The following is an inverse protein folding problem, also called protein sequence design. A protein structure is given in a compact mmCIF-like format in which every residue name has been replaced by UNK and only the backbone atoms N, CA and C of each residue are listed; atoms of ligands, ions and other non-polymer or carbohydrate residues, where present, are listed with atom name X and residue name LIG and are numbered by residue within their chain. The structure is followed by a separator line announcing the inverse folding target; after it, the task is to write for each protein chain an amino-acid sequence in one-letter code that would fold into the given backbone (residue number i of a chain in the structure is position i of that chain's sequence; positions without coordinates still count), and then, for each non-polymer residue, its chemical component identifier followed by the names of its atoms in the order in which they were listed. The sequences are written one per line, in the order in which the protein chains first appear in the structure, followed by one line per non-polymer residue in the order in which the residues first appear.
data_IF_877324197691
#
_entry.id   IF_877324197691
#
_cell.length_a   1.000
_cell.length_b   1.000
_cell.length_c   1.000
_cell.angle_alpha   90.00
_cell.angle_beta   90.00
_cell.angle_gamma   90.00
#
_symmetry.space_group_name_H-M   'P 1'
#
loop_
_entity.id
_entity.type
_entity.pdbx_description
1 polymer ?
#
# COMPACT_ATOMS: atom_id res chain seq x y z
N UNK A 1 32.89 -9.09 1.44
CA UNK A 1 32.09 -9.52 2.70
C UNK A 1 31.20 -8.47 2.82
N UNK A 2 29.54 -8.40 3.30
CA UNK A 2 28.58 -7.99 3.22
C UNK A 2 27.59 -8.82 3.79
N UNK A 3 27.92 -9.21 5.00
CA UNK A 3 26.80 -9.66 6.22
C UNK A 3 26.22 -8.48 6.74
N UNK A 4 25.41 -7.97 6.00
CA UNK A 4 23.98 -7.16 6.49
C UNK A 4 23.52 -8.16 7.83
N UNK A 5 23.01 -7.93 8.54
CA UNK A 5 22.32 -8.40 9.47
C UNK A 5 21.27 -9.11 9.38
N UNK A 6 20.26 -9.88 10.24
CA UNK A 6 19.64 -10.70 10.23
C UNK A 6 18.76 -9.42 10.21
N UNK A 7 17.14 -9.73 10.11
CA UNK A 7 16.47 -8.65 10.32
C UNK A 7 16.17 -8.55 11.88
N UNK A 8 15.27 -7.49 12.20
CA UNK A 8 15.22 -7.59 13.78
C UNK A 8 13.79 -7.74 13.84
N UNK A 9 12.72 -8.12 13.18
CA UNK A 9 11.99 -8.70 13.46
C UNK A 9 11.34 -9.78 13.54
N UNK A 10 11.82 -10.34 14.58
CA UNK A 10 11.56 -11.72 14.96
C UNK A 10 10.87 -12.49 16.09
N UNK A 11 9.72 -12.36 16.13
CA UNK A 11 9.09 -12.42 17.16
C UNK A 11 7.92 -13.47 16.76
N UNK A 12 7.92 -14.23 15.31
CA UNK A 12 7.34 -15.28 14.84
C UNK A 12 8.02 -16.28 15.05
N UNK A 13 9.64 -16.00 15.28
CA UNK A 13 10.56 -16.97 15.89
C UNK A 13 10.23 -17.95 17.49
N UNK A 14 8.69 -17.53 18.06
CA UNK A 14 8.30 -18.00 19.45
C UNK A 14 6.75 -17.87 18.95
N UNK A 15 5.78 -19.30 17.96
CA UNK A 15 4.72 -19.43 17.94
C UNK A 15 3.71 -19.50 18.86
N UNK A 16 4.37 -19.40 19.77
CA UNK A 16 3.37 -19.30 21.26
C UNK A 16 3.05 -17.87 21.77
N UNK A 17 4.23 -17.28 21.79
CA UNK A 17 4.03 -15.86 22.00
C UNK A 17 3.95 -15.03 21.14
N UNK A 18 3.70 -15.21 19.56
CA UNK A 18 3.08 -14.55 18.44
C UNK A 18 1.89 -14.63 18.27
N UNK A 19 1.39 -16.59 18.71
CA UNK A 19 -0.14 -16.33 18.68
C UNK A 19 -0.92 -15.46 19.67
N UNK A 20 -0.07 -15.41 20.54
CA UNK A 20 -0.93 -14.47 21.45
C UNK A 20 -1.08 -12.86 21.32
N UNK A 21 0.13 -12.66 20.83
CA UNK A 21 0.38 -11.00 20.01
C UNK A 21 -0.98 -10.74 19.37
N UNK A 22 -1.25 -11.76 18.41
CA UNK A 22 -2.03 -11.51 17.34
C UNK A 22 -3.27 -11.57 18.47
N UNK A 23 -3.85 -13.01 18.27
CA UNK A 23 -4.90 -13.00 19.44
C UNK A 23 -5.48 -11.72 20.09
N UNK A 24 -4.72 -11.49 20.82
CA UNK A 24 -4.90 -9.98 21.92
C UNK A 24 -4.57 -8.66 21.20
N UNK A 25 -4.10 -8.96 20.12
CA UNK A 25 -4.19 -7.48 19.61
C UNK A 25 -5.65 -7.73 18.56
N UNK A 26 -5.99 -8.68 17.67
CA UNK A 26 -6.70 -8.92 17.27
C UNK A 26 -8.26 -8.53 18.50
N UNK A 27 -8.29 -8.85 19.07
CA UNK A 27 -9.48 -8.19 20.63
C UNK A 27 -9.31 -6.58 20.73
N UNK A 28 -8.22 -6.51 20.67
CA UNK A 28 -8.35 -5.08 21.18
C UNK A 28 -8.54 -3.79 19.88
N UNK A 29 -7.67 -4.33 18.88
CA UNK A 29 -8.12 -3.90 17.41
C UNK A 29 -9.09 -3.88 16.56
N UNK A 30 -9.97 -4.78 16.86
CA UNK A 30 -11.49 -5.61 16.40
C UNK A 30 -11.11 -6.14 14.62
N UNK A 31 -9.44 -6.07 14.34
CA UNK A 31 -9.16 -6.17 13.05
C UNK A 31 -9.40 -8.08 13.09
N UNK A 32 -9.18 -8.94 12.13
CA UNK A 32 -9.42 -10.34 11.96
C UNK A 32 -7.57 -10.85 12.27
N UNK A 33 -7.58 -11.51 12.82
CA UNK A 33 -6.06 -11.92 13.48
C UNK A 33 -5.20 -12.65 12.09
N UNK A 34 -6.14 -13.06 11.24
CA UNK A 34 -5.05 -13.04 9.90
C UNK A 34 -4.85 -12.37 9.40
N UNK A 35 -5.65 -10.51 9.34
CA UNK A 35 -5.02 -10.15 8.76
C UNK A 35 -3.79 -9.06 10.00
N UNK A 36 -3.72 -9.06 11.29
CA UNK A 36 -2.58 -8.55 12.02
C UNK A 36 -1.58 -9.72 11.56
N UNK A 37 -1.55 -10.98 11.23
CA UNK A 37 -0.56 -11.79 11.10
C UNK A 37 0.13 -11.05 10.15
N UNK A 38 -0.61 -10.77 8.83
CA UNK A 38 -0.39 -10.52 7.37
C UNK A 38 0.16 -9.52 7.55
N UNK A 39 -0.33 -8.18 8.20
CA UNK A 39 0.59 -6.62 8.35
C UNK A 39 1.98 -7.11 8.90
N UNK A 40 2.40 -8.04 10.01
CA UNK A 40 3.39 -8.44 10.94
C UNK A 40 4.35 -8.96 9.74
N UNK A 41 3.85 -9.69 8.95
CA UNK A 41 4.73 -9.83 7.48
C UNK A 41 5.07 -9.13 6.84
N UNK A 42 4.15 -8.25 6.14
CA UNK A 42 4.64 -7.18 5.27
C UNK A 42 5.43 -6.43 5.89
N UNK A 43 5.49 -5.96 7.42
CA UNK A 43 6.57 -4.94 7.72
C UNK A 43 7.77 -6.04 8.02
N UNK A 44 8.25 -7.50 7.86
CA UNK A 44 9.21 -8.13 7.78
C UNK A 44 9.76 -7.50 6.65
N UNK A 45 8.65 -7.87 5.88
CA UNK A 45 9.32 -7.99 4.05
C UNK A 45 10.11 -6.48 3.63
N UNK A 46 9.21 -5.90 4.31
CA UNK A 46 9.51 -4.15 4.03
C UNK A 46 10.33 -3.72 4.63
N UNK A 47 10.81 -4.02 5.57
CA UNK A 47 12.08 -3.92 6.11
C UNK A 47 13.31 -4.97 5.11
N UNK A 48 13.28 -6.16 5.35
CA UNK A 48 14.27 -6.26 4.14
C UNK A 48 14.11 -5.85 2.96
N UNK A 49 13.23 -5.31 1.87
CA UNK A 49 13.37 -4.76 0.73
C UNK A 49 14.16 -3.52 1.19
N UNK A 50 13.61 -2.72 1.84
CA UNK A 50 14.14 -1.32 2.06
C UNK A 50 15.48 -1.10 2.47
N UNK A 51 16.11 -2.07 2.88
CA UNK A 51 17.49 -2.72 3.58
C UNK A 51 18.03 -3.02 2.35
N UNK A 52 17.87 -3.50 1.23
CA UNK A 52 18.71 -4.11 0.34
C UNK A 52 18.46 -3.16 -0.93
N UNK A 53 17.42 -2.71 -1.49
CA UNK A 53 17.18 -1.38 -2.63
C UNK A 53 16.84 0.08 -2.12
N UNK A 54 17.59 0.79 -1.82
CA UNK A 54 17.44 2.37 -1.47
C UNK A 54 16.98 2.91 -2.53
N UNK A 55 16.39 2.49 -3.80
CA UNK A 55 15.67 3.26 -5.10
C UNK A 55 14.24 3.05 -5.02
N UNK A 56 13.38 1.68 -3.56
CA UNK A 56 12.22 1.61 -3.33
C UNK A 56 11.99 2.94 -2.33
N UNK A 57 10.94 2.86 -3.65
CA UNK A 57 10.05 4.13 -2.77
C UNK A 57 8.45 3.68 -2.53
N UNK A 58 8.42 3.42 -0.86
CA UNK A 58 7.21 2.79 -0.47
C UNK A 58 5.58 3.83 -0.65
N UNK A 59 4.76 2.62 -1.13
CA UNK A 59 3.78 3.70 -1.62
C UNK A 59 2.06 2.81 -1.78
N UNK A 60 1.14 3.35 -1.92
CA UNK A 60 0.11 2.92 -2.21
C UNK A 60 -0.68 2.37 -0.38
N UNK A 61 -1.73 1.30 -0.72
CA UNK A 61 -2.67 1.46 0.68
C UNK A 61 -1.99 1.04 1.83
N UNK A 62 -1.19 -0.07 1.73
CA UNK A 62 -0.22 -0.30 2.82
C UNK A 62 0.57 0.65 3.33
N UNK A 63 1.04 1.88 2.59
CA UNK A 63 1.70 2.64 3.16
C UNK A 63 0.71 3.73 3.75
N UNK A 64 -0.19 4.52 3.38
CA UNK A 64 -1.10 4.91 4.26
C UNK A 64 -1.29 4.62 5.44
N UNK A 65 -2.13 3.23 5.33
CA UNK A 65 -2.42 2.44 6.44
C UNK A 65 -1.08 2.43 7.68
N UNK A 66 0.06 2.45 7.04
CA UNK A 66 1.60 2.09 8.36
C UNK A 66 1.95 3.09 8.79
N UNK A 67 1.68 4.45 7.88
CA UNK A 67 2.26 5.77 7.92
C UNK A 67 1.99 6.73 8.45
N UNK A 68 0.37 6.87 7.72
CA UNK A 68 0.10 8.34 7.49
C UNK A 68 -1.33 8.16 8.22
N UNK A 69 -1.90 6.85 8.55
CA UNK A 69 -3.54 7.37 8.50
C UNK A 69 -4.09 5.57 9.47
N UNK A 70 -2.94 5.42 10.93
CA UNK A 70 -2.79 4.97 11.88
C UNK A 70 -4.03 3.73 12.04
N UNK A 71 -3.47 3.08 10.65
CA UNK A 71 -4.69 1.57 10.74
C UNK A 71 -5.94 1.78 10.34
N UNK A 72 -6.83 2.59 9.72
CA UNK A 72 -7.79 2.87 9.28
C UNK A 72 -8.48 1.70 8.91
N UNK A 73 -7.57 0.98 7.70
CA UNK A 73 -7.72 -0.55 7.37
C UNK A 73 -6.67 -1.16 7.31
N UNK A 74 -6.50 -2.08 7.25
CA UNK A 74 -5.71 -3.49 6.65
C UNK A 74 -5.73 -3.11 5.66
N UNK A 75 -4.54 -3.82 5.02
CA UNK A 75 -3.96 -3.96 3.70
C UNK A 75 -2.73 -4.56 3.58
N UNK A 76 -2.98 -5.69 2.50
CA UNK A 76 -2.53 -7.17 2.39
C UNK A 76 -0.93 -6.84 1.41
N UNK A 77 -0.89 -6.10 0.68
CA UNK A 77 0.13 -5.75 -0.55
C UNK A 77 1.14 -4.94 -0.36
N UNK A 78 2.39 -5.09 -0.56
CA UNK A 78 3.56 -4.49 -0.80
C UNK A 78 3.71 -3.51 -2.26
N UNK A 79 3.02 -2.08 -2.05
CA UNK A 79 2.99 -1.14 -3.27
C UNK A 79 4.45 -0.11 -3.27
N UNK A 80 5.40 -0.25 -4.26
CA UNK A 80 6.39 0.60 -4.31
C UNK A 80 6.48 1.10 -5.70
N UNK A 81 7.43 2.32 -5.67
CA UNK A 81 7.54 2.99 -7.04
C UNK A 81 8.75 3.49 -7.02
N UNK A 82 9.90 2.77 -8.42
CA UNK A 82 11.47 3.57 -8.55
C UNK A 82 11.52 4.77 -9.24
N UNK A 83 11.58 5.88 -8.86
CA UNK A 83 11.08 6.74 -9.37
C UNK A 83 12.08 7.48 -10.75
N UNK A 84 11.43 6.99 -12.05
CA UNK A 84 11.66 7.00 -13.31
C UNK A 84 11.22 8.08 -14.16
N UNK A 85 12.05 8.71 -15.09
CA UNK A 85 11.19 9.69 -15.88
C UNK A 85 10.51 8.73 -16.88
N UNK A 86 9.41 9.71 -17.50
CA UNK A 86 8.40 9.02 -18.25
C UNK A 86 9.11 8.39 -19.58
N UNK A 87 9.79 8.81 -20.47
CA UNK A 87 10.73 8.85 -21.36
C UNK A 87 11.62 7.78 -21.18
N UNK A 88 11.75 7.02 -20.11
CA UNK A 88 13.08 6.41 -20.14
C UNK A 88 13.12 4.67 -21.05
N UNK A 89 14.09 4.17 -21.43
CA UNK A 89 13.59 3.15 -22.34
C UNK A 89 13.43 1.90 -21.18
N UNK A 90 12.64 1.47 -22.20
CA UNK A 90 12.51 -0.38 -21.64
C UNK A 90 13.67 -0.84 -20.98
N UNK A 91 15.06 -1.06 -21.56
CA UNK A 91 16.17 -1.83 -21.27
C UNK A 91 16.68 -0.85 -19.51
N UNK A 92 16.25 0.26 -19.59
CA UNK A 92 16.90 1.17 -18.44
C UNK A 92 15.59 1.08 -17.30
N UNK A 93 14.80 0.96 -17.75
CA UNK A 93 13.79 0.39 -16.72
C UNK A 93 13.75 -0.67 -16.10
N UNK A 94 14.67 -1.98 -16.99
CA UNK A 94 14.60 -3.41 -16.56
C UNK A 94 15.88 -3.04 -15.71
N UNK A 95 17.25 -2.50 -15.95
CA UNK A 95 17.80 -2.20 -15.14
C UNK A 95 17.98 -1.78 -13.71
N UNK A 96 16.99 -0.65 -14.00
CA UNK A 96 16.53 -0.10 -12.57
C UNK A 96 15.74 -0.85 -12.24
N UNK A 97 15.18 -2.08 -11.79
CA UNK A 97 14.15 -2.89 -11.63
C UNK A 97 15.09 -4.17 -10.48
N UNK A 98 16.40 -4.38 -11.60
CA UNK A 98 17.62 -5.07 -10.94
C UNK A 98 18.06 -5.58 -9.48
N UNK A 99 18.05 -4.39 -8.56
CA UNK A 99 17.83 -4.34 -7.52
C UNK A 99 17.05 -5.06 -6.59
N UNK A 100 15.40 -5.16 -6.71
CA UNK A 100 14.45 -5.67 -6.35
C UNK A 100 14.43 -6.73 -6.51
N UNK A 101 14.51 -7.50 -8.18
CA UNK A 101 14.81 -8.78 -8.34
C UNK A 101 15.67 -9.74 -7.59
N UNK A 102 16.62 -8.89 -7.82
CA UNK A 102 17.67 -9.77 -6.69
C UNK A 102 17.58 -10.14 -5.40
N UNK A 103 16.60 -8.99 -4.81
CA UNK A 103 16.39 -9.02 -3.17
C UNK A 103 15.48 -9.54 -3.07
N UNK A 104 14.07 -9.94 -3.80
CA UNK A 104 13.11 -11.12 -3.98
C UNK A 104 13.27 -12.42 -4.14
N UNK A 105 14.53 -12.92 -4.62
CA UNK A 105 14.93 -13.82 -5.33
C UNK A 105 15.94 -14.70 -4.46
N UNK A 106 16.87 -13.78 -3.22
CA UNK A 106 17.43 -14.09 -2.52
C UNK A 106 16.27 -14.36 -1.13
N UNK A 107 15.33 -13.68 -0.93
CA UNK A 107 14.20 -14.01 0.31
C UNK A 107 14.67 -15.45 1.02
N UNK A 108 14.34 -16.38 0.34
CA UNK A 108 14.36 -17.30 1.36
C UNK A 108 15.45 -17.73 1.86
N UNK A 109 16.69 -17.41 1.32
CA UNK A 109 17.63 -17.59 1.77
C UNK A 109 18.01 -16.73 3.02
N UNK A 110 17.69 -15.49 3.20
CA UNK A 110 17.52 -14.05 4.26
C UNK A 110 16.88 -14.37 4.88
N UNK A 111 15.22 -14.48 4.83
CA UNK A 111 14.48 -14.57 5.85
C UNK A 111 13.90 -15.99 5.88
N UNK A 112 14.53 -16.99 6.23
CA UNK A 112 13.43 -18.54 6.34
C UNK A 112 12.05 -18.33 6.75
N UNK A 113 10.82 -19.00 5.93
CA UNK A 113 9.66 -19.06 6.55
C UNK A 113 9.79 -17.83 5.48
N UNK A 114 9.59 -17.68 4.28
CA UNK A 114 9.47 -16.66 2.88
C UNK A 114 9.97 -17.75 2.05
N UNK A 115 8.56 -17.94 1.22
CA UNK A 115 9.26 -18.61 -0.28
C UNK A 115 8.80 -17.56 -1.22
N UNK A 116 9.78 -17.78 -2.63
CA UNK A 116 9.03 -17.04 -3.49
C UNK A 116 7.70 -17.84 -4.65
N UNK A 117 6.75 -17.09 -4.72
CA UNK A 117 5.84 -18.34 -5.32
C UNK A 117 5.96 -17.74 -7.31
N UNK A 118 6.30 -16.38 -7.41
CA UNK A 118 6.06 -15.94 -8.74
C UNK A 118 7.40 -14.81 -8.66
N UNK A 119 8.24 -15.11 -9.05
CA UNK A 119 9.67 -14.06 -9.24
C UNK A 119 9.18 -12.79 -10.12
N UNK A 120 9.56 -11.65 -9.42
CA UNK A 120 9.44 -10.42 -9.86
C UNK A 120 9.99 -10.45 -11.22
N UNK A 121 8.42 -9.45 -12.21
CA UNK A 121 8.89 -9.80 -13.45
C UNK A 121 8.02 -8.73 -14.22
N UNK A 122 8.56 -7.66 -15.24
CA UNK A 122 8.18 -6.71 -16.05
C UNK A 122 6.76 -6.97 -17.06
N UNK A 123 6.19 -6.28 -16.75
CA UNK A 123 4.43 -6.12 -16.92
C UNK A 123 4.86 -4.68 -18.16
N UNK A 124 4.07 -4.44 -19.03
CA UNK A 124 3.72 -3.49 -19.64
C UNK A 124 5.00 -2.57 -20.45
N UNK A 125 5.20 -3.27 -20.86
CA UNK A 125 6.47 -2.95 -21.27
C UNK A 125 8.15 -2.03 -20.34
N UNK A 126 7.91 -2.92 -19.20
CA UNK A 126 8.78 -3.00 -18.26
C UNK A 126 8.39 -1.76 -16.90
N UNK A 127 7.22 -0.99 -17.25
CA UNK A 127 6.86 -0.24 -16.35
C UNK A 127 6.05 -0.42 -15.47
N UNK A 128 5.99 -1.52 -15.11
CA UNK A 128 5.35 -2.32 -13.51
C UNK A 128 5.83 -3.94 -13.74
N UNK A 129 6.68 -4.14 -12.29
CA UNK A 129 7.66 -5.36 -11.97
C UNK A 129 6.44 -6.06 -10.54
N UNK A 130 5.63 -7.05 -11.07
CA UNK A 130 4.78 -7.73 -10.07
C UNK A 130 5.82 -9.03 -9.50
N UNK A 131 5.77 -9.28 -8.97
CA UNK A 131 6.15 -10.78 -7.81
C UNK A 131 5.28 -10.95 -6.40
N UNK A 132 5.48 -12.30 -6.30
CA UNK A 132 4.58 -13.09 -5.19
C UNK A 132 5.03 -13.43 -4.23
N UNK A 133 5.29 -13.07 -3.26
CA UNK A 133 5.83 -14.20 -1.90
C UNK A 133 4.82 -14.82 -0.95
N UNK A 134 5.05 -16.06 -0.20
CA UNK A 134 4.48 -16.45 0.60
C UNK A 134 5.38 -16.64 1.93
N UNK A 135 4.22 -16.81 2.84
CA UNK A 135 4.90 -17.11 4.22
C UNK A 135 3.78 -18.09 4.63
N UNK A 136 4.42 -19.16 5.54
CA UNK A 136 3.93 -20.06 6.86
C UNK A 136 3.04 -19.43 7.64
N UNK A 137 1.82 -19.10 7.16
CA UNK A 137 0.75 -18.96 8.29
C UNK A 137 1.23 -19.67 9.78
N UNK A 138 1.14 -19.08 10.70
CA UNK A 138 1.38 -19.34 12.32
C UNK A 138 0.36 -19.72 12.72
N UNK A 139 -1.12 -19.22 12.60
CA UNK A 139 -2.37 -19.06 12.80
C UNK A 139 -2.81 -20.37 11.80
N UNK A 140 -3.11 -20.53 10.83
CA UNK A 140 -3.73 -21.06 10.34
C UNK A 140 -3.08 -22.33 9.40
N UNK A 141 -1.70 -22.75 9.68
CA UNK A 141 -0.62 -23.50 9.08
C UNK A 141 -0.82 -23.91 7.43
N UNK A 142 -1.62 -22.85 6.83
CA UNK A 142 -1.46 -22.60 5.29
C UNK A 142 -0.49 -21.80 4.47
N UNK A 143 -0.07 -21.79 3.84
CA UNK A 143 0.57 -20.84 3.13
C UNK A 143 -0.83 -19.19 2.75
N UNK A 144 0.31 -18.28 2.83
CA UNK A 144 -0.40 -17.19 2.68
C UNK A 144 0.66 -16.38 2.15
N UNK A 145 0.05 -15.52 0.79
CA UNK A 145 0.94 -14.64 -0.06
C UNK A 145 1.05 -13.53 -0.28
N UNK A 146 2.07 -12.50 -0.41
CA UNK A 146 1.90 -11.03 -0.37
C UNK A 146 2.41 -10.55 -2.03
N UNK A 147 1.92 -9.89 -2.55
CA UNK A 147 1.64 -9.59 -4.07
C UNK A 147 2.78 -8.18 -3.49
N UNK A 148 4.18 -7.99 -4.51
CA UNK A 148 4.65 -7.41 -4.31
C UNK A 148 4.57 -6.63 -5.99
N UNK A 149 4.65 -5.46 -5.44
CA UNK A 149 3.90 -4.58 -7.09
C UNK A 149 5.26 -3.59 -6.97
N UNK A 150 5.90 -2.98 -8.00
CA UNK A 150 6.66 -1.82 -8.43
C UNK A 150 6.70 -1.33 -9.58
N UNK A 151 6.04 0.08 -9.56
CA UNK A 151 5.80 1.35 -10.65
C UNK A 151 7.18 1.90 -11.09
N UNK A 152 7.18 1.72 -12.25
CA UNK A 152 8.81 2.58 -12.90
C UNK A 152 8.22 3.59 -14.43
N UNK A 153 6.86 3.68 -13.86
CA UNK A 153 6.11 4.22 -15.46
C UNK A 153 5.69 6.01 -15.22
N UNK A 154 6.26 6.49 -13.60
CA UNK A 154 6.19 8.27 -13.73
C UNK A 154 7.58 8.42 -12.29
N UNK A 155 7.21 9.73 -12.38
CA UNK A 155 7.92 10.42 -11.81
C UNK A 155 7.71 10.29 -10.24
N UNK A 156 8.36 10.83 -9.04
CA UNK A 156 7.79 11.65 -7.79
C UNK A 156 7.55 13.11 -8.15
N UNK A 157 6.50 13.57 -7.91
CA UNK A 157 5.89 14.65 -8.00
C UNK A 157 6.11 15.62 -6.93
N UNK A 158 6.50 14.95 -5.42
CA UNK A 158 7.07 15.53 -4.13
C UNK A 158 8.00 14.49 -3.51
N UNK A 159 9.10 15.19 -2.78
CA UNK A 159 10.16 14.60 -2.34
C UNK A 159 9.46 13.30 -1.60
N UNK A 160 9.95 11.91 -1.91
CA UNK A 160 10.26 11.24 -0.66
C UNK A 160 11.15 11.34 0.42
N UNK A 161 10.40 11.09 1.22
CA UNK A 161 11.66 10.77 2.77
C UNK A 161 11.24 9.43 3.39
N UNK A 162 12.14 9.07 4.90
CA UNK A 162 11.98 8.08 5.31
C UNK A 162 11.24 8.20 6.52
N UNK A 163 9.78 7.58 6.42
CA UNK A 163 9.06 7.57 7.62
C UNK A 163 8.85 6.60 8.15
N UNK A 164 8.10 6.46 9.93
CA UNK A 164 8.18 5.20 10.74
C UNK A 164 6.83 4.47 9.77
N UNK A 165 6.77 3.40 9.41
CA UNK A 165 5.89 2.28 9.48
C UNK A 165 5.76 1.40 10.29
N UNK A 166 4.80 1.87 10.82
CA UNK A 166 4.35 0.84 12.49
C UNK A 166 3.73 -0.79 11.70
N UNK A 167 3.84 -1.33 12.44
CA UNK A 167 3.26 -2.81 12.74
C UNK A 167 2.01 -2.75 13.70
N UNK A 168 0.77 -2.82 13.61
CA UNK A 168 -0.36 -3.12 14.39
C UNK A 168 -0.19 -3.70 15.44
N UNK A 169 0.77 -5.07 15.46
CA UNK A 169 0.94 -6.36 16.37
C UNK A 169 1.42 -5.39 18.09
N UNK A 170 0.42 -5.78 18.86
CA UNK A 170 0.86 -5.25 20.28
C UNK A 170 1.35 -6.35 21.44
N UNK A 171 2.30 -5.82 22.05
CA UNK A 171 2.49 -6.77 23.33
C UNK A 171 1.21 -6.98 23.78
N UNK A 172 0.90 -8.23 24.21
CA UNK A 172 -0.35 -8.91 25.54
C UNK A 172 -0.34 -8.23 27.10
N UNK A 173 1.02 -7.96 27.23
CA UNK A 173 1.31 -8.12 28.66
C UNK A 173 1.67 -6.44 29.15
N UNK A 174 2.48 -5.29 27.92
CA UNK A 174 2.44 -4.01 27.93
C UNK A 174 1.52 -2.94 27.08
N UNK A 175 1.14 -3.69 26.26
CA UNK A 175 -0.13 -3.04 25.36
C UNK A 175 0.36 -1.96 24.16
N UNK A 176 1.81 -1.95 24.08
CA UNK A 176 2.65 -1.29 23.35
C UNK A 176 3.11 -2.09 22.29
N UNK A 177 3.19 -1.11 21.04
CA UNK A 177 3.51 -2.08 19.94
C UNK A 177 4.59 -2.81 20.40
N UNK A 178 4.63 -4.36 19.53
CA UNK A 178 5.92 -4.82 19.79
C UNK A 178 6.67 -5.01 18.82
N UNK A 179 6.59 -4.25 18.16
CA UNK A 179 7.53 -4.05 16.41
C UNK A 179 7.76 -3.00 16.78
N UNK A 180 8.99 -2.50 16.33
CA UNK A 180 9.75 -0.99 16.64
C UNK A 180 9.51 -0.62 14.94
N UNK A 181 9.35 0.57 14.71
CA UNK A 181 8.92 0.46 13.35
C UNK A 181 9.69 0.63 12.02
N UNK A 182 9.31 0.39 11.30
CA UNK A 182 10.38 0.22 9.63
C UNK A 182 10.41 1.46 9.23
N UNK A 183 11.79 2.24 9.12
CA UNK A 183 11.69 3.62 8.29
C UNK A 183 11.97 3.33 6.68
N UNK A 184 11.28 3.05 6.33
CA UNK A 184 11.23 3.12 4.58
C UNK A 184 11.30 4.53 4.07
N UNK A 185 11.80 4.69 3.08
CA UNK A 185 11.43 5.83 2.18
C UNK A 185 10.26 5.83 1.08
N UNK A 186 9.11 7.24 1.58
CA UNK A 186 7.78 6.55 1.32
C UNK A 186 7.54 8.03 0.46
N UNK A 187 6.62 7.40 -0.33
CA UNK A 187 5.91 8.94 -1.16
C UNK A 187 5.32 9.82 -0.03
N UNK A 188 5.00 10.88 -0.41
CA UNK A 188 4.72 12.08 0.69
C UNK A 188 3.44 11.53 0.40
N UNK A 189 2.58 12.40 2.04
CA UNK A 189 0.85 11.79 2.11
C UNK A 189 0.14 12.84 1.04
N UNK A 190 0.72 13.69 0.74
CA UNK A 190 -0.28 14.58 -0.59
C UNK A 190 -0.08 14.22 -1.47
N UNK A 191 0.88 13.36 -2.02
CA UNK A 191 1.53 12.68 -3.23
C UNK A 191 0.69 11.39 -3.12
N UNK A 192 0.66 10.35 -2.20
CA UNK A 192 -0.11 9.67 -2.22
C UNK A 192 -1.72 9.44 -2.60
N UNK A 193 -2.15 10.85 -1.37
CA UNK A 193 -4.04 10.86 -1.83
C UNK A 193 -4.00 11.32 -2.82
N UNK A 194 -3.29 12.13 -4.01
CA UNK A 194 -2.89 12.50 -4.94
C UNK A 194 -3.25 11.34 -6.67
N UNK A 195 -2.60 10.34 -6.09
CA UNK A 195 -2.84 8.83 -6.42
C UNK A 195 -3.94 8.27 -6.20
N UNK A 196 -4.63 8.32 -5.16
CA UNK A 196 -5.77 8.02 -5.03
C UNK A 196 -6.72 8.71 -5.43
N UNK A 197 -6.76 10.09 -5.48
CA UNK A 197 -8.00 10.69 -6.71
C UNK A 197 -7.63 10.05 -7.60
N UNK A 198 -6.35 10.45 -8.54
CA UNK A 198 -5.80 9.65 -9.75
C UNK A 198 -6.54 8.42 -10.04
N UNK A 199 -6.20 7.43 -9.34
CA UNK A 199 -6.81 6.38 -9.51
C UNK A 199 -8.78 6.26 -9.46
N UNK A 200 -9.31 6.59 -8.56
CA UNK A 200 -10.69 7.00 -8.32
C UNK A 200 -11.06 7.65 -9.94
N UNK A 201 -10.64 8.62 -10.51
CA UNK A 201 -10.59 8.91 -11.67
C UNK A 201 -10.77 7.94 -12.71
N UNK A 202 -9.74 7.63 -13.22
CA UNK A 202 -9.26 7.16 -14.23
C UNK A 202 -9.17 5.73 -14.60
N UNK A 203 -9.08 4.98 -13.31
CA UNK A 203 -8.39 3.46 -13.67
C UNK A 203 -9.64 2.41 -14.12
N UNK A 204 -9.85 1.77 -15.33
CA UNK A 204 -10.44 0.98 -15.99
C UNK A 204 -11.62 0.16 -14.97
N UNK A 205 -11.06 -0.62 -14.04
CA UNK A 205 -11.83 -1.40 -12.90
C UNK A 205 -11.62 -0.49 -11.82
N UNK A 206 -12.77 -0.01 -10.99
CA UNK A 206 -13.25 0.27 -10.11
C UNK A 206 -13.16 -0.40 -8.92
N UNK A 207 -12.05 0.23 -7.81
CA UNK A 207 -12.23 -0.18 -6.24
C UNK A 207 -12.60 0.83 -5.63
N UNK A 208 -13.88 0.35 -4.06
CA UNK A 208 -14.26 0.94 -3.63
C UNK A 208 -13.20 1.65 -2.45
N UNK A 209 -12.06 0.68 -2.43
CA UNK A 209 -11.01 1.08 -1.50
C UNK A 209 -10.51 2.16 -1.56
N UNK A 210 -10.17 2.96 -2.74
CA UNK A 210 -9.84 4.39 -3.09
C UNK A 210 -10.64 5.60 -2.63
N UNK A 211 -11.93 4.78 -2.92
CA UNK A 211 -13.03 6.10 -1.83
C UNK A 211 -13.22 6.15 -0.73
N UNK A 212 -12.84 4.70 0.16
CA UNK A 212 -13.02 4.59 1.59
C UNK A 212 -11.69 5.61 2.00
N UNK A 213 -10.65 5.51 1.05
CA UNK A 213 -9.39 6.26 1.94
C UNK A 213 -9.63 7.57 1.24
N UNK A 214 -9.98 7.95 0.44
CA UNK A 214 -9.86 9.18 0.47
C UNK A 214 -11.52 10.24 1.00
N UNK A 215 -12.33 9.21 1.69
CA UNK A 215 -13.36 9.48 2.34
C UNK A 215 -13.08 9.83 3.57
N UNK A 216 -12.13 8.83 4.09
CA UNK A 216 -11.11 8.96 5.24
C UNK A 216 -10.45 10.50 5.57
N UNK A 217 -9.86 10.24 4.61
CA UNK A 217 -8.37 11.15 4.37
C UNK A 217 -9.12 12.95 4.89
N UNK A 218 -10.16 12.83 4.09
CA UNK A 218 -11.10 14.31 4.15
C UNK A 218 -11.89 14.29 5.50
N UNK A 219 -12.25 13.54 5.78
CA UNK A 219 -12.93 13.25 7.73
C UNK A 219 -11.90 13.73 8.43
N UNK A 220 -10.43 12.86 8.55
CA UNK A 220 -10.02 12.41 9.49
C UNK A 220 -8.85 12.99 9.23
N UNK A 221 -7.68 12.84 7.80
CA UNK A 221 -6.64 13.42 8.58
C UNK A 221 -6.11 15.26 7.62
N UNK A 222 -7.65 15.81 7.37
CA UNK A 222 -7.74 17.12 7.24
C UNK A 222 -7.20 17.58 5.86
N UNK A 223 -7.18 16.32 4.51
CA UNK A 223 -6.95 16.51 3.57
C UNK A 223 -8.01 17.46 2.62
N UNK A 224 -7.92 18.45 2.34
CA UNK A 224 -8.45 19.57 1.50
C UNK A 224 -8.84 19.30 -0.02
N UNK A 225 -9.73 17.99 -0.70
CA UNK A 225 -10.07 18.47 -2.18
C UNK A 225 -10.08 19.64 -3.13
N UNK A 226 -10.30 20.56 -2.82
CA UNK A 226 -10.44 22.23 -3.00
C UNK A 226 -9.09 22.72 -3.18
N UNK A 227 -7.98 22.28 -2.78
CA UNK A 227 -6.93 23.13 -2.23
C UNK A 227 -6.26 23.08 -3.73
N UNK A 228 -5.79 23.97 -4.48
CA UNK A 228 -4.80 24.15 -5.60
C UNK A 228 -3.69 22.95 -5.75
N UNK A 229 -3.08 23.17 -4.95
CA UNK A 229 -1.95 22.40 -5.14
C UNK A 229 -2.18 20.66 -5.19
N UNK A 230 -3.06 20.35 -4.75
CA UNK A 230 -3.94 19.14 -4.58
C UNK A 230 -4.09 19.16 -6.26
N UNK A 231 -4.94 19.83 -6.37
CA UNK A 231 -5.94 19.91 -7.84
C UNK A 231 -4.76 19.70 -9.18
N UNK A 232 -3.71 20.52 -8.74
CA UNK A 232 -2.42 20.22 -9.81
C UNK A 232 -1.40 19.06 -9.94
N UNK A 233 -1.23 18.42 -8.33
CA UNK A 233 -1.01 17.25 -8.55
C UNK A 233 -1.80 16.15 -9.16
N UNK A 234 -2.95 16.14 -8.69
CA UNK A 234 -3.91 14.99 -9.59
C UNK A 234 -3.80 15.12 -10.83
N UNK A 235 -3.88 16.66 -11.48
CA UNK A 235 -3.55 17.24 -13.14
C UNK A 235 -2.69 16.16 -13.46
N UNK A 236 -1.54 16.56 -13.38
CA UNK A 236 0.16 15.68 -13.51
C UNK A 236 0.08 14.34 -12.99
N UNK A 237 -0.73 14.14 -12.45
CA UNK A 237 -0.79 12.70 -12.26
C UNK A 237 -1.56 11.95 -13.40
N UNK A 238 -2.56 12.69 -13.85
CA UNK A 238 -3.61 11.99 -14.68
C UNK A 238 -2.67 12.30 -16.12
N UNK A 239 -1.89 13.31 -16.61
CA UNK A 239 -1.01 13.41 -17.79
C UNK A 239 0.10 12.28 -17.83
N UNK A 240 0.12 11.78 -17.01
CA UNK A 240 0.99 10.66 -17.04
C UNK A 240 0.08 9.29 -18.42
N UNK A 241 0.66 8.70 -19.24
CA UNK A 241 0.49 7.74 -20.14
C UNK A 241 -0.30 7.02 -19.23
N UNK A 242 -1.52 6.11 -19.95
CA UNK A 242 -2.28 4.68 -19.67
C UNK A 242 -2.70 4.80 -18.70
N UNK A 243 -3.67 6.18 -18.57
CA UNK A 243 -4.51 6.46 -17.49
C UNK A 243 -5.74 6.50 -18.45
N UNK A 244 -6.97 5.58 -17.96
CA UNK A 244 -8.31 6.04 -18.71
C UNK A 244 -8.87 7.63 -18.64
N UNK A 245 -9.93 8.08 -19.79
CA UNK A 245 -10.37 8.83 -19.45
C UNK A 245 -11.28 8.98 -18.45
N UNK A 246 -11.34 10.27 -17.61
CA UNK A 246 -12.03 11.07 -16.59
C UNK A 246 -13.32 10.23 -16.32
N UNK A 247 -14.06 9.37 -15.57
CA UNK A 247 -15.31 8.47 -15.47
C UNK A 247 -15.59 9.10 -13.47
N UNK A 248 -16.80 9.79 -13.99
CA UNK A 248 -17.79 10.09 -12.51
C UNK A 248 -19.33 9.75 -12.64
N UNK A 249 -19.35 8.73 -13.98
CA UNK A 249 -20.56 8.28 -14.15
C UNK A 249 -21.48 7.57 -13.40
N UNK A 250 -23.22 7.75 -13.56
CA UNK A 250 -23.21 6.88 -12.95
C UNK A 250 -23.33 5.29 -12.36
N UNK A 251 -22.87 4.75 -13.68
CA UNK A 251 -22.66 3.62 -13.95
C UNK A 251 -21.29 3.00 -12.96
N UNK A 252 -20.16 3.75 -13.39
CA UNK A 252 -19.47 3.83 -12.07
C UNK A 252 -19.52 4.05 -10.06
N UNK A 253 -20.19 5.03 -10.03
CA UNK A 253 -21.19 4.86 -8.70
C UNK A 253 -21.84 3.21 -8.53
N UNK A 254 -22.35 2.68 -9.85
CA UNK A 254 -23.51 1.46 -9.60
C UNK A 254 -22.44 0.44 -9.01
N UNK A 255 -21.40 0.24 -9.53
CA UNK A 255 -20.16 -0.73 -9.73
C UNK A 255 -19.40 -0.30 -8.24
N UNK A 256 -19.18 0.59 -7.79
CA UNK A 256 -18.65 0.74 -6.84
C UNK A 256 -19.62 0.19 -5.44
N UNK A 257 -20.94 0.73 -5.58
CA UNK A 257 -21.92 0.20 -4.20
C UNK A 257 -22.16 -1.44 -4.31
N UNK A 258 -21.73 -2.33 -5.19
CA UNK A 258 -21.46 -3.55 -5.67
C UNK A 258 -20.82 -3.93 -5.15
N UNK A 259 -19.06 -3.53 -4.57
CA UNK A 259 -17.89 -3.92 -4.33
C UNK A 259 -17.99 -3.44 -2.71
N UNK A 260 -18.94 -2.43 -2.14
CA UNK A 260 -18.68 -1.74 -0.84
C UNK A 260 -18.66 -2.80 0.22
N UNK A 261 -19.38 -3.57 0.31
CA UNK A 261 -19.80 -4.94 1.52
C UNK A 261 -18.28 -6.01 1.09
N UNK A 262 -18.12 -6.73 -0.24
CA UNK A 262 -17.39 -7.88 0.13
C UNK A 262 -15.69 -6.88 0.39
N UNK A 263 -15.77 -6.08 -0.53
CA UNK A 263 -14.41 -5.55 -0.64
C UNK A 263 -13.69 -4.42 0.53
N UNK A 264 -14.65 -3.92 1.56
CA UNK A 264 -14.39 -3.26 2.50
C UNK A 264 -14.95 -4.03 4.02
N UNK A 265 -16.17 -4.76 4.47
CA UNK A 265 -16.02 -5.89 5.17
C UNK A 265 -14.67 -6.21 5.58
N UNK A 266 -13.98 -7.19 5.15
CA UNK A 266 -13.14 -7.67 5.01
C UNK A 266 -11.65 -7.12 5.75
N UNK A 267 -11.89 -5.64 5.57
CA UNK A 267 -10.54 -4.82 5.71
C UNK A 267 -10.97 -3.39 6.72
N UNK A 268 -11.87 -3.66 7.24
CA UNK A 268 -12.38 -2.56 8.40
C UNK A 268 -12.73 -3.05 9.28
N UNK A 269 -12.90 -2.15 10.28
CA UNK A 269 -13.55 -2.31 11.78
C UNK A 269 -15.16 -2.22 11.14
N UNK A 270 -15.89 -2.69 12.11
CA UNK A 270 -17.72 -2.28 11.77
C UNK A 270 -17.72 -0.93 12.11
N UNK A 271 -16.89 -0.53 13.05
CA UNK A 271 -17.59 1.15 13.43
C UNK A 271 -17.13 2.19 11.96
N UNK A 272 -15.57 1.92 11.59
CA UNK A 272 -15.17 2.21 10.07
C UNK A 272 -15.92 2.29 9.43
N UNK A 273 -16.57 0.91 8.80
CA UNK A 273 -17.50 0.42 8.06
C UNK A 273 -18.57 1.08 7.81
N UNK A 274 -19.56 1.35 9.16
CA UNK A 274 -20.51 1.89 9.38
C UNK A 274 -20.06 3.66 9.01
N UNK A 275 -19.11 3.89 9.33
CA UNK A 275 -18.77 5.52 8.81
C UNK A 275 -19.09 5.88 7.83
N UNK A 276 -18.10 5.13 7.02
CA UNK A 276 -17.72 5.32 5.41
C UNK A 276 -18.92 5.68 4.67
N UNK A 277 -19.27 6.67 3.93
CA UNK A 277 -20.38 7.15 3.20
C UNK A 277 -19.47 7.48 1.31
N UNK A 278 -20.07 6.02 0.63
CA UNK A 278 -19.88 6.30 -0.60
C UNK A 278 -20.15 7.47 -1.30
N UNK A 279 -21.45 8.22 -1.06
CA UNK A 279 -21.93 9.32 -1.90
C UNK A 279 -21.20 10.74 -1.07
N UNK A 280 -20.65 10.59 -0.46
CA UNK A 280 -20.16 11.85 0.25
C UNK A 280 -18.10 11.47 -0.28
N UNK A 281 -18.21 10.51 -0.72
CA UNK A 281 -16.22 9.99 -1.42
C UNK A 281 -16.79 10.57 -2.55
N UNK A 282 -17.72 9.96 -2.94
CA UNK A 282 -17.88 10.02 -4.84
C UNK A 282 -18.19 11.43 -4.90
N UNK A 283 -18.81 12.44 -3.86
CA UNK A 283 -18.78 13.93 -4.82
C UNK A 283 -17.58 14.74 -4.40
N UNK A 284 -16.63 14.03 -3.28
CA UNK A 284 -15.52 14.66 -3.66
C UNK A 284 -14.85 14.32 -4.71
N UNK A 285 -14.61 13.46 -5.28
CA UNK A 285 -14.10 13.10 -6.81
C UNK A 285 -14.65 13.93 -7.60
N UNK A 286 -16.27 13.75 -7.82
CA UNK A 286 -16.75 14.55 -8.81
C UNK A 286 -16.14 15.85 -9.11
N UNK A 287 -16.39 16.38 -7.66
CA UNK A 287 -15.59 17.96 -7.37
C UNK A 287 -14.42 18.16 -7.77
N UNK A 288 -13.34 17.60 -7.55
CA UNK A 288 -11.78 17.34 -8.21
C UNK A 288 -12.01 16.70 -9.63
N UNK A 289 -12.88 16.22 -10.38
CA UNK A 289 -13.01 16.08 -11.69
C UNK A 289 -13.51 17.35 -12.15
N UNK A 290 -14.64 18.27 -11.75
CA UNK A 290 -15.06 19.65 -11.85
C UNK A 290 -14.03 20.47 -12.11
N UNK A 291 -13.06 21.01 -11.20
CA UNK A 291 -11.68 21.61 -10.88
C UNK A 291 -10.76 21.21 -12.12
N UNK A 292 -10.77 19.97 -12.59
CA UNK A 292 -9.63 19.56 -13.42
C UNK A 292 -9.86 20.13 -14.89
N UNK A 293 -11.40 20.32 -15.25
CA UNK A 293 -12.02 21.33 -16.02
C UNK A 293 -12.10 22.35 -16.65
N UNK A 294 -12.03 23.13 -14.99
CA UNK A 294 -12.26 24.54 -15.28
C UNK A 294 -10.78 25.17 -15.69
N UNK A 295 -9.69 24.79 -15.59
CA UNK A 295 -8.39 25.12 -15.50
C UNK A 295 -7.72 24.40 -17.11
N UNK A 296 -8.65 24.00 -18.11
CA UNK A 296 -8.26 24.16 -19.83
C UNK A 296 -8.01 25.08 -20.59
#
# INVERSE_FOLDING_TARGET
MSGREPSAIRFHEDPGLFREAVNFTAAETAFPARLIEKDYFCSLLLEYLAARDGSLVFKGGTCLAKVYAGFYRLSEDLDFIIPTAVDVSRAERSQRAAGVKEAVSALPARLPGFSVVEPVTGANLSTQYIGVVAYASLLSRQEESIKIEVGLREPLLMPAANHPARTILLDPVSHKPLVAPVSPRCMSKVEAFAEKFRAALSRREVAIRDFYDIDYAVRKLGLQPQDEGMVRLVRKKLDVPGNEPVDVSRERLAALRQQREPQLKPVLREGDFREFDLQRAFRAVVEMAKRLGEHR
#
